data_IF_913202484313
#
_entry.id   IF_913202484313
#
_cell.length_a   1.000
_cell.length_b   1.000
_cell.length_c   1.000
_cell.angle_alpha   90.00
_cell.angle_beta   90.00
_cell.angle_gamma   90.00
#
_symmetry.space_group_name_H-M   'P 1'
#
loop_
_entity.id
_entity.type
_entity.pdbx_description
1 polymer ?
#
# COMPACT_ATOMS: atom_id res chain seq x y z
N UNK A 1 28.95 41.29 -43.37
CA UNK A 1 29.30 40.95 -41.74
C UNK A 1 28.34 41.71 -40.59
N UNK A 2 28.48 40.86 -39.65
CA UNK A 2 28.07 41.08 -38.18
C UNK A 2 26.45 40.45 -38.47
N UNK A 3 25.75 39.90 -37.45
CA UNK A 3 26.24 38.98 -36.29
C UNK A 3 25.42 38.02 -35.96
N UNK A 4 26.45 37.00 -35.61
CA UNK A 4 25.85 35.43 -35.53
C UNK A 4 25.21 35.58 -33.53
N UNK A 5 23.83 35.51 -33.19
CA UNK A 5 23.57 34.90 -31.88
C UNK A 5 22.38 33.91 -32.04
N UNK A 6 23.66 32.84 -31.76
CA UNK A 6 22.88 31.48 -31.92
C UNK A 6 22.97 31.20 -29.82
N UNK A 7 21.01 31.00 -29.90
CA UNK A 7 20.79 30.87 -28.74
C UNK A 7 21.04 29.42 -28.18
N UNK A 8 21.76 29.42 -27.21
CA UNK A 8 21.68 28.07 -26.93
C UNK A 8 21.63 28.26 -25.62
N UNK A 9 20.36 27.54 -25.65
CA UNK A 9 19.49 27.62 -24.03
C UNK A 9 20.37 26.00 -23.57
N UNK A 10 20.62 26.18 -21.85
CA UNK A 10 21.74 25.10 -21.57
C UNK A 10 20.22 24.40 -20.68
N UNK A 11 19.57 23.39 -20.72
CA UNK A 11 19.17 22.45 -20.44
C UNK A 11 19.92 21.84 -19.18
N UNK A 12 19.40 21.98 -18.05
CA UNK A 12 19.85 21.22 -16.68
C UNK A 12 18.98 20.71 -16.38
N UNK A 13 18.76 19.21 -16.48
CA UNK A 13 18.96 17.96 -15.38
C UNK A 13 17.84 18.14 -14.74
N UNK A 14 16.55 17.91 -14.98
CA UNK A 14 16.23 15.91 -14.72
C UNK A 14 16.99 15.56 -12.91
N UNK A 15 16.35 15.02 -12.24
CA UNK A 15 15.27 14.15 -12.01
C UNK A 15 14.86 14.46 -10.80
N UNK A 16 13.65 14.99 -10.20
CA UNK A 16 12.95 14.08 -8.84
C UNK A 16 13.05 12.90 -9.25
N UNK A 17 13.67 11.69 -8.40
CA UNK A 17 13.24 10.58 -8.17
C UNK A 17 11.72 10.99 -7.17
N UNK A 18 11.03 11.19 -7.44
CA UNK A 18 9.70 11.07 -7.20
C UNK A 18 8.83 9.89 -7.18
N UNK A 19 9.61 9.07 -5.78
CA UNK A 19 8.69 7.98 -5.96
C UNK A 19 7.22 8.01 -6.15
N UNK A 20 7.32 7.56 -7.26
CA UNK A 20 5.53 7.82 -8.05
C UNK A 20 4.82 7.03 -6.78
N UNK A 21 4.12 7.17 -6.58
CA UNK A 21 3.02 6.64 -5.50
C UNK A 21 1.89 6.23 -6.65
N UNK A 22 2.22 5.03 -7.33
CA UNK A 22 1.49 4.58 -8.45
C UNK A 22 -0.17 3.42 -7.47
N UNK A 23 -1.20 3.94 -7.77
CA UNK A 23 -2.41 3.31 -7.73
C UNK A 23 -2.30 2.37 -8.76
N UNK A 24 -2.75 0.93 -8.27
CA UNK A 24 -3.29 -0.28 -8.61
C UNK A 24 -4.62 -0.73 -8.56
N UNK A 25 -4.81 -2.06 -9.35
CA UNK A 25 -6.24 -2.37 -9.51
C UNK A 25 -5.60 -4.16 -9.05
N UNK A 26 -4.77 -4.41 -9.31
CA UNK A 26 -4.03 -5.66 -9.44
C UNK A 26 -2.78 -5.81 -8.96
N UNK A 27 -2.12 -6.84 -7.71
CA UNK A 27 -0.82 -6.63 -7.85
C UNK A 27 -0.67 -8.24 -7.35
N UNK A 28 0.90 -8.96 -7.42
CA UNK A 28 1.37 -10.59 -6.93
C UNK A 28 1.73 -9.45 -5.52
N UNK A 29 1.57 -10.69 -4.31
CA UNK A 29 2.21 -10.27 -3.05
C UNK A 29 3.25 -11.67 -3.08
N UNK A 30 4.24 -11.20 -2.10
CA UNK A 30 5.37 -11.74 -1.64
C UNK A 30 4.90 -12.60 -0.85
N UNK A 31 3.84 -13.56 -0.08
CA UNK A 31 3.61 -14.01 1.11
C UNK A 31 3.07 -13.25 2.21
N UNK A 32 3.71 -12.99 2.88
CA UNK A 32 3.52 -12.41 3.64
C UNK A 32 3.47 -10.74 4.30
N UNK A 33 2.69 -9.91 4.78
CA UNK A 33 2.65 -8.89 5.18
C UNK A 33 2.36 -8.53 6.73
N UNK A 34 1.97 -7.25 6.83
CA UNK A 34 1.71 -6.56 8.24
C UNK A 34 0.58 -5.83 8.00
N UNK A 35 -0.73 -6.35 8.70
CA UNK A 35 -1.56 -5.25 9.34
C UNK A 35 -1.65 -4.86 10.22
N UNK A 36 -1.89 -3.21 9.78
CA UNK A 36 -1.97 -2.06 10.77
C UNK A 36 -3.20 -1.67 10.89
N UNK A 37 -3.93 -1.50 12.45
CA UNK A 37 -4.93 -1.65 12.54
C UNK A 37 -5.16 -0.22 13.09
N UNK A 38 -5.53 1.16 11.96
CA UNK A 38 -5.51 2.24 12.73
C UNK A 38 -6.57 2.47 13.91
N UNK A 39 -7.86 1.66 14.12
CA UNK A 39 -8.92 2.17 14.93
C UNK A 39 -8.76 1.59 16.37
N UNK A 40 -7.60 0.37 16.38
CA UNK A 40 -7.75 -0.42 17.66
C UNK A 40 -6.32 0.47 18.53
N UNK A 41 -6.90 0.15 19.56
CA UNK A 41 -5.83 0.88 21.19
C UNK A 41 -5.94 2.50 21.13
N UNK A 42 -5.79 2.55 21.93
CA UNK A 42 -5.87 4.17 22.73
C UNK A 42 -4.32 4.72 22.03
N UNK A 43 -3.32 4.36 21.04
CA UNK A 43 -2.11 4.57 20.62
C UNK A 43 -2.15 5.25 19.50
N UNK A 44 -1.93 6.27 19.76
CA UNK A 44 -1.48 7.44 18.23
C UNK A 44 -0.62 6.74 17.07
N UNK A 45 -1.23 5.64 16.55
CA UNK A 45 -0.16 5.18 15.24
C UNK A 45 -1.17 3.67 14.96
N UNK A 46 -2.24 3.13 15.88
CA UNK A 46 -3.11 1.92 16.08
C UNK A 46 -1.83 0.45 16.34
N UNK A 47 -2.67 -0.59 16.36
CA UNK A 47 -1.83 -1.89 16.60
C UNK A 47 -1.08 -2.29 15.04
N UNK A 48 -0.04 -3.00 15.26
CA UNK A 48 0.54 -3.60 13.63
C UNK A 48 0.84 -5.25 14.50
N UNK A 49 -0.08 -5.89 13.02
CA UNK A 49 0.01 -7.28 13.42
C UNK A 49 0.99 -7.77 12.51
N UNK A 50 2.25 -8.40 12.42
CA UNK A 50 3.22 -8.79 11.74
C UNK A 50 3.15 -10.20 11.26
N UNK A 51 3.57 -10.63 10.00
CA UNK A 51 3.68 -11.72 9.63
C UNK A 51 2.35 -12.30 8.89
N UNK A 52 1.23 -11.63 8.56
CA UNK A 52 0.11 -12.31 8.18
C UNK A 52 0.20 -13.04 6.89
N UNK A 53 -0.51 -14.08 6.51
CA UNK A 53 -0.17 -14.60 5.22
C UNK A 53 -1.44 -13.94 4.40
N UNK A 54 -0.30 -13.75 3.32
CA UNK A 54 -1.53 -13.23 2.58
C UNK A 54 -1.63 -13.86 0.72
N UNK A 55 -2.94 -13.77 0.25
CA UNK A 55 -2.75 -14.62 -1.17
C UNK A 55 -1.89 -13.81 -2.34
N UNK A 56 -1.22 -15.16 -2.97
CA UNK A 56 -0.36 -14.40 -4.03
C UNK A 56 -0.69 -13.82 -4.82
N UNK A 57 -2.04 -13.49 -5.21
CA UNK A 57 -2.08 -12.33 -5.99
C UNK A 57 -3.65 -11.84 -5.42
N UNK A 58 -3.79 -10.41 -5.00
CA UNK A 58 -5.03 -8.98 -5.04
C UNK A 58 -5.42 -8.21 -5.75
N UNK A 59 -6.56 -8.35 -6.24
CA UNK A 59 -7.40 -7.17 -7.08
C UNK A 59 -7.93 -6.09 -5.91
N UNK A 60 -8.36 -4.84 -6.49
CA UNK A 60 -9.70 -3.93 -5.39
C UNK A 60 -11.22 -4.64 -5.79
N UNK A 61 -11.63 -4.89 -5.05
CA UNK A 61 -12.84 -5.87 -4.68
C UNK A 61 -12.87 -7.52 -3.78
N UNK A 62 -11.34 -7.66 -4.55
CA UNK A 62 -11.07 -8.93 -3.31
C UNK A 62 -11.32 -8.61 -1.69
N UNK A 63 -11.82 -9.97 -1.01
CA UNK A 63 -12.49 -10.03 -0.08
C UNK A 63 -11.45 -11.87 0.25
N UNK A 64 -10.30 -11.44 0.82
CA UNK A 64 -9.79 -13.03 1.57
C UNK A 64 -9.34 -12.63 3.26
N UNK A 65 -9.57 -14.43 3.51
CA UNK A 65 -9.55 -13.78 5.28
C UNK A 65 -7.61 -13.95 5.46
N UNK A 66 -7.52 -13.49 7.05
CA UNK A 66 -6.51 -13.14 7.17
C UNK A 66 -6.69 -13.98 8.53
N UNK A 67 -5.21 -13.97 9.44
CA UNK A 67 -5.02 -14.08 10.83
C UNK A 67 -4.19 -13.89 11.24
N UNK A 68 -3.98 -13.55 12.45
CA UNK A 68 -2.94 -12.72 13.21
C UNK A 68 -3.08 -13.00 14.78
N UNK A 69 -1.60 -12.68 15.60
CA UNK A 69 -1.66 -13.49 17.01
C UNK A 69 -2.11 -11.49 17.77
N UNK A 70 -3.31 -11.90 18.39
CA UNK A 70 -3.86 -10.38 19.38
C UNK A 70 -4.34 -10.89 20.74
N UNK A 71 -3.06 -10.36 21.79
CA UNK A 71 -3.20 -10.68 23.40
C UNK A 71 -3.04 -12.38 23.92
N UNK A 72 -2.24 -13.23 23.24
CA UNK A 72 -1.91 -14.44 23.23
C UNK A 72 -2.52 -15.22 22.80
N UNK A 73 -3.49 -14.89 21.77
CA UNK A 73 -4.54 -15.69 21.04
C UNK A 73 -4.71 -15.23 19.36
N UNK A 74 -4.98 -16.60 18.75
CA UNK A 74 -5.31 -16.32 17.44
C UNK A 74 -6.54 -15.46 16.83
N UNK A 75 -6.64 -14.51 16.33
CA UNK A 75 -7.75 -13.83 15.79
C UNK A 75 -7.87 -14.46 14.04
N UNK A 76 -9.14 -14.85 13.32
CA UNK A 76 -9.48 -15.02 12.16
C UNK A 76 -10.03 -13.91 11.46
N UNK A 77 -9.78 -13.34 10.48
CA UNK A 77 -10.76 -12.35 9.86
C UNK A 77 -11.11 -12.13 8.83
N UNK A 78 -11.35 -10.96 7.84
CA UNK A 78 -11.47 -11.05 6.45
C UNK A 78 -11.34 -9.57 5.87
N UNK A 79 -10.10 -9.79 5.01
CA UNK A 79 -9.93 -8.18 4.32
C UNK A 79 -10.33 -7.89 2.76
N UNK A 80 -11.07 -6.57 2.47
CA UNK A 80 -11.46 -6.57 1.57
C UNK A 80 -10.58 -5.37 1.38
N UNK A 81 -10.63 -5.64 0.03
CA UNK A 81 -9.22 -4.47 -0.58
C UNK A 81 -10.43 -3.23 -1.48
N UNK A 82 -10.09 -2.46 -0.84
CA UNK A 82 -10.53 -1.24 -1.35
C UNK A 82 -9.76 -0.23 -2.70
N UNK A 83 -8.57 -0.23 -2.04
CA UNK A 83 -7.45 0.57 -2.83
C UNK A 83 -6.46 -0.35 -2.64
N UNK A 84 -5.49 -0.11 -3.46
CA UNK A 84 -3.68 -0.94 -4.04
C UNK A 84 -3.63 0.78 -4.37
N UNK A 85 -2.32 0.83 -3.04
CA UNK A 85 -1.30 1.91 -3.19
C UNK A 85 0.27 0.83 -4.12
N UNK A 86 1.07 1.56 -4.86
CA UNK A 86 2.59 0.48 -4.80
C UNK A 86 3.01 1.68 -4.85
N UNK A 87 4.17 1.70 -4.21
CA UNK A 87 5.69 2.73 -3.74
C UNK A 87 7.00 1.71 -3.30
N UNK A 88 7.60 2.13 -4.65
CA UNK A 88 8.86 0.98 -4.42
C UNK A 88 9.13 -0.05 -4.37
N UNK A 89 8.05 -1.09 -4.70
CA UNK A 89 7.91 -2.36 -4.92
C UNK A 89 6.91 -2.94 -3.67
N UNK A 90 6.96 -2.42 -2.83
CA UNK A 90 6.00 -1.76 -1.40
C UNK A 90 4.32 -1.93 -1.65
N UNK A 91 3.81 -2.64 -1.65
CA UNK A 91 1.94 -2.56 -1.73
C UNK A 91 1.82 -1.88 -0.36
N UNK A 92 0.53 -1.29 -0.24
CA UNK A 92 -0.26 -0.94 0.55
C UNK A 92 -1.55 -1.11 0.32
N UNK A 93 -2.29 -2.22 1.17
CA UNK A 93 -3.74 -3.11 0.74
C UNK A 93 -4.57 -1.66 1.93
N UNK A 94 -5.50 -0.89 1.08
CA UNK A 94 -6.00 -0.50 2.21
C UNK A 94 -7.68 -1.08 2.13
N UNK A 95 -8.31 -1.25 3.73
CA UNK A 95 -9.79 -1.85 3.28
C UNK A 95 -10.43 -0.49 4.76
N UNK A 96 -11.52 -0.44 3.72
CA UNK A 96 -12.66 0.46 4.86
C UNK A 96 -13.12 -0.91 4.84
N UNK A 97 -13.44 -1.26 6.38
CA UNK A 97 -13.88 -1.98 7.12
C UNK A 97 -15.50 -1.27 7.68
N UNK A 98 -16.42 -1.47 6.14
CA UNK A 98 -17.69 -1.08 6.12
C UNK A 98 -18.39 -1.38 7.35
N UNK A 99 -18.35 -1.99 8.15
CA UNK A 99 -18.94 -2.47 9.53
C UNK A 99 -19.60 -1.64 11.03
N UNK A 100 -19.02 -0.13 10.63
CA UNK A 100 -19.14 0.83 11.05
C UNK A 100 -18.99 2.19 10.81
N UNK A 101 -19.82 3.01 10.45
CA UNK A 101 -20.01 4.54 10.39
C UNK A 101 -18.47 4.99 10.84
N UNK A 102 -17.34 5.81 10.89
CA UNK A 102 -16.63 6.04 11.93
C UNK A 102 -15.15 4.81 11.92
N UNK A 103 -15.43 3.90 11.54
CA UNK A 103 -14.21 2.90 11.46
C UNK A 103 -13.45 3.37 10.74
N UNK A 104 -11.81 3.08 11.58
CA UNK A 104 -10.98 3.98 10.80
C UNK A 104 -10.35 2.67 9.64
N UNK A 105 -9.59 3.46 8.69
CA UNK A 105 -9.26 2.51 7.72
C UNK A 105 -8.33 1.79 8.34
N UNK A 106 -7.97 0.38 7.96
CA UNK A 106 -7.29 -0.62 8.22
C UNK A 106 -6.25 -1.00 6.61
N UNK A 107 -4.90 -1.22 7.13
CA UNK A 107 -3.99 -1.14 6.03
C UNK A 107 -3.21 -2.37 6.10
N UNK A 108 -2.68 -3.12 4.87
CA UNK A 108 -1.85 -4.04 5.25
C UNK A 108 -1.06 -3.96 3.97
N UNK A 109 -0.24 -3.83 4.94
CA UNK A 109 1.80 -3.50 4.04
C UNK A 109 2.37 -4.78 3.48
N UNK A 110 2.69 -4.79 2.14
CA UNK A 110 3.46 -6.10 1.85
C UNK A 110 4.55 -6.15 0.75
N UNK A 111 5.47 -6.60 0.51
CA UNK A 111 6.33 -6.66 -0.98
C UNK A 111 5.28 -6.99 -2.07
N UNK A 112 5.44 -6.58 -3.41
CA UNK A 112 4.56 -6.97 -3.78
C UNK A 112 5.00 -6.40 -5.48
N UNK A 113 4.47 -6.70 -6.15
CA UNK A 113 4.74 -6.42 -7.47
C UNK A 113 3.49 -5.89 -8.52
N UNK A 114 3.37 -4.78 -9.15
CA UNK A 114 2.13 -4.52 -9.90
C UNK A 114 1.99 -5.56 -10.93
N UNK A 115 0.73 -5.79 -11.03
CA UNK A 115 0.25 -6.41 -12.63
C UNK A 115 -1.04 -5.35 -12.84
N UNK A 116 -0.58 -5.45 -14.20
CA UNK A 116 -0.67 -4.39 -15.14
C UNK A 116 -2.46 -4.29 -15.23
#
# INVERSE_FOLDING_TARGET
MKRNSMLIAFVLSWSACASAQESATSVALLGAGDLHRLSEGKSPGGVRYAGIQLPGTVSVGDVFPIQYQKDGGTVSDSFMVTSITVTNGKCTLESKNGRVAGAMPERISASCRKLR
#
